data_IF_306573795586
#
_entry.id   IF_306573795586
#
_cell.length_a   1.000
_cell.length_b   1.000
_cell.length_c   1.000
_cell.angle_alpha   90.00
_cell.angle_beta   90.00
_cell.angle_gamma   90.00
#
_symmetry.space_group_name_H-M   'P 1'
#
loop_
_entity.id
_entity.type
_entity.pdbx_description
1 polymer ?
#
# COMPACT_ATOMS: atom_id res chain seq x y z
N UNK A 1 -19.80 14.99 -0.13
CA UNK A 1 -20.46 13.56 -0.25
C UNK A 1 -20.65 13.04 1.03
N UNK A 2 -21.88 12.11 1.22
CA UNK A 2 -22.30 11.79 2.53
C UNK A 2 -20.77 10.22 3.03
N UNK A 3 -20.52 10.46 3.68
CA UNK A 3 -19.32 9.45 4.49
C UNK A 3 -19.64 7.95 3.72
N UNK A 4 -21.18 7.39 3.82
CA UNK A 4 -21.56 6.15 3.24
C UNK A 4 -20.97 6.36 1.50
N UNK A 5 -21.49 7.19 1.14
CA UNK A 5 -21.11 7.24 -0.76
C UNK A 5 -19.63 6.98 -0.97
N UNK A 6 -18.51 7.99 -0.06
CA UNK A 6 -16.94 7.50 -0.14
C UNK A 6 -16.82 6.35 0.41
N UNK A 7 -17.00 5.95 0.59
CA UNK A 7 -16.63 4.23 1.68
C UNK A 7 -17.47 3.11 0.07
N UNK A 8 -18.42 3.29 -0.27
CA UNK A 8 -19.19 2.32 -1.20
C UNK A 8 -18.25 2.59 -2.27
N UNK A 9 -17.92 3.62 -2.72
CA UNK A 9 -16.89 3.99 -4.07
C UNK A 9 -15.52 3.29 -3.36
N UNK A 10 -14.94 3.51 -2.34
CA UNK A 10 -13.48 3.16 -1.90
C UNK A 10 -13.84 1.02 -2.24
N UNK A 11 -14.82 0.71 -1.47
CA UNK A 11 -15.25 -0.82 -1.53
C UNK A 11 -15.07 -0.92 -2.93
N UNK A 12 -16.03 -0.29 -4.00
CA UNK A 12 -16.39 -0.65 -5.20
C UNK A 12 -15.32 -0.77 -6.05
N UNK A 13 -14.57 0.33 -5.70
CA UNK A 13 -12.80 0.29 -6.59
C UNK A 13 -12.07 -0.87 -6.11
N UNK A 14 -11.78 -1.25 -4.93
CA UNK A 14 -10.70 -1.94 -4.28
C UNK A 14 -11.41 -3.17 -4.89
N UNK A 15 -12.51 -4.23 -4.92
CA UNK A 15 -12.93 -4.77 -5.45
C UNK A 15 -13.12 -5.05 -6.99
N UNK A 16 -12.96 -3.60 -7.36
CA UNK A 16 -12.88 -3.88 -8.81
C UNK A 16 -10.94 -3.96 -9.29
N UNK A 17 -10.37 -3.02 -9.22
CA UNK A 17 -8.89 -3.30 -9.17
C UNK A 17 -8.17 -4.67 -8.53
N UNK A 18 -8.37 -4.98 -7.23
CA UNK A 18 -8.44 -6.15 -6.52
C UNK A 18 -9.10 -7.47 -7.14
N UNK A 19 -9.93 -7.19 -8.13
CA UNK A 19 -10.52 -8.59 -8.33
C UNK A 19 -9.78 -8.78 -10.25
N UNK A 20 -9.43 -7.12 -10.64
CA UNK A 20 -9.15 -7.33 -12.03
C UNK A 20 -7.53 -7.64 -12.17
N UNK A 21 -6.98 -7.28 -11.23
CA UNK A 21 -5.32 -7.00 -10.92
C UNK A 21 -5.17 -8.63 -10.56
N UNK A 22 -5.80 -9.48 -9.16
CA UNK A 22 -5.51 -9.89 -8.30
C UNK A 22 -6.12 -11.59 -8.84
N UNK A 23 -7.42 -12.12 -9.67
CA UNK A 23 -8.46 -12.59 -10.50
C UNK A 23 -8.13 -12.67 -11.57
N UNK A 24 -8.85 -11.75 -12.44
CA UNK A 24 -9.23 -11.77 -13.76
C UNK A 24 -8.02 -11.94 -14.49
N UNK A 25 -6.71 -11.11 -14.42
CA UNK A 25 -5.71 -10.98 -15.07
C UNK A 25 -5.17 -12.27 -14.93
N UNK A 26 -4.64 -12.56 -13.61
CA UNK A 26 -3.63 -14.53 -13.35
C UNK A 26 -4.59 -15.36 -13.97
N UNK A 27 -6.15 -15.18 -13.91
CA UNK A 27 -6.94 -16.14 -14.68
C UNK A 27 -6.91 -16.04 -16.80
N UNK A 28 -6.88 -15.09 -17.01
CA UNK A 28 -6.27 -15.17 -18.65
C UNK A 28 -4.95 -15.72 -18.79
N UNK A 29 -4.08 -14.94 -17.60
CA UNK A 29 -2.54 -15.31 -18.50
C UNK A 29 -2.03 -16.96 -17.85
N UNK A 30 -2.42 -17.19 -16.99
CA UNK A 30 -2.54 -18.65 -16.13
C UNK A 30 -3.10 -19.92 -16.61
N UNK A 31 -4.84 -19.50 -17.30
CA UNK A 31 -5.97 -20.04 -17.35
C UNK A 31 -5.88 -21.21 -16.26
N UNK A 32 -5.36 -21.02 -14.82
CA UNK A 32 -5.78 -21.35 -13.46
C UNK A 32 -5.64 -22.85 -13.12
N UNK A 33 -4.77 -23.49 -14.67
CA UNK A 33 -4.67 -25.23 -14.77
C UNK A 33 -3.52 -25.51 -13.92
N UNK A 34 -3.74 -26.46 -13.00
CA UNK A 34 -2.46 -27.15 -12.22
C UNK A 34 -1.92 -27.67 -12.60
N UNK A 35 -0.22 -26.87 -12.82
CA UNK A 35 0.72 -27.76 -13.51
C UNK A 35 1.72 -27.82 -12.20
N UNK A 36 2.32 -29.09 -12.40
CA UNK A 36 3.21 -29.75 -11.51
C UNK A 36 4.39 -29.79 -11.97
N UNK A 37 5.34 -28.64 -12.26
CA UNK A 37 6.63 -28.33 -12.89
C UNK A 37 7.88 -29.88 -12.14
N UNK A 38 7.42 -30.07 -11.00
CA UNK A 38 8.44 -31.11 -10.16
C UNK A 38 7.87 -31.96 -9.64
N UNK A 39 8.66 -33.13 -8.86
CA UNK A 39 8.11 -33.94 -7.52
C UNK A 39 7.81 -33.47 -6.78
N UNK A 40 6.85 -33.70 -5.72
CA UNK A 40 6.02 -32.98 -4.40
C UNK A 40 5.66 -31.95 -4.89
N UNK A 41 5.41 -31.39 -5.66
CA UNK A 41 4.76 -30.15 -5.80
C UNK A 41 3.46 -29.38 -5.09
N UNK A 42 2.76 -30.87 -4.52
CA UNK A 42 1.92 -30.44 -3.51
C UNK A 42 2.24 -29.74 -2.30
N UNK A 43 3.45 -29.57 -1.63
CA UNK A 43 3.83 -28.61 -0.91
C UNK A 43 3.87 -27.36 -1.20
N UNK A 44 4.58 -26.85 -2.64
CA UNK A 44 4.34 -25.72 -2.86
C UNK A 44 3.09 -25.04 -2.76
N UNK A 45 1.72 -26.16 -3.51
CA UNK A 45 0.38 -25.28 -3.61
C UNK A 45 -0.03 -25.14 -2.32
N UNK A 46 0.37 -26.32 -1.02
CA UNK A 46 -0.13 -25.66 0.55
C UNK A 46 0.84 -24.63 0.46
N UNK A 47 1.84 -23.92 0.64
CA UNK A 47 2.37 -23.03 0.58
C UNK A 47 1.93 -21.41 -0.28
N UNK A 48 1.48 -22.27 -1.16
CA UNK A 48 0.50 -21.08 -1.93
C UNK A 48 -0.61 -20.57 -1.73
N UNK A 49 -1.43 -21.77 -0.98
CA UNK A 49 -2.93 -21.06 0.07
C UNK A 49 -2.67 -20.39 1.09
N UNK A 50 -1.06 -20.73 1.64
CA UNK A 50 -0.64 -19.93 2.53
C UNK A 50 -0.28 -18.63 2.19
N UNK A 51 0.14 -18.63 1.26
CA UNK A 51 0.88 -17.09 1.25
C UNK A 51 -0.82 -16.04 0.23
N UNK A 52 -1.66 -16.75 0.16
CA UNK A 52 -2.94 -16.00 -0.43
C UNK A 52 -3.75 -15.54 0.58
N UNK A 53 -3.84 -16.49 1.63
CA UNK A 53 -4.23 -15.91 2.93
C UNK A 53 -3.35 -14.85 3.54
N UNK A 54 -2.05 -15.22 3.56
CA UNK A 54 -1.17 -14.15 4.42
C UNK A 54 -1.15 -12.59 4.09
N UNK A 55 -1.27 -12.48 2.32
CA UNK A 55 -1.46 -11.70 1.71
C UNK A 55 -2.66 -10.49 1.69
N UNK A 56 -3.55 -11.21 1.39
CA UNK A 56 -5.01 -10.97 2.20
C UNK A 56 -5.38 -9.92 3.58
N UNK A 57 -4.17 -10.16 4.63
CA UNK A 57 -4.73 -9.81 5.56
C UNK A 57 -4.29 -7.98 5.58
N UNK A 58 -3.01 -7.50 4.98
CA UNK A 58 -2.63 -6.60 4.96
C UNK A 58 -3.58 -5.69 3.51
N UNK A 59 -3.61 -6.40 2.71
CA UNK A 59 -4.81 -6.20 1.80
C UNK A 59 -6.00 -5.51 2.68
N UNK A 60 -7.13 -6.43 2.91
CA UNK A 60 -8.14 -6.00 3.95
C UNK A 60 -7.98 -4.86 5.18
N UNK A 61 -6.73 -5.17 5.70
CA UNK A 61 -6.42 -4.30 6.74
C UNK A 61 -6.53 -2.68 6.27
N UNK A 62 -5.46 -2.84 5.30
CA UNK A 62 -5.54 -1.30 4.29
C UNK A 62 -6.58 -0.93 4.09
N UNK A 63 -7.66 -1.56 3.65
CA UNK A 63 -8.52 -1.00 3.20
C UNK A 63 -9.38 -0.43 4.36
N UNK A 64 -9.34 -1.00 5.55
CA UNK A 64 -10.27 -0.62 6.75
C UNK A 64 -9.67 0.42 7.30
N UNK A 65 -8.45 0.77 7.34
CA UNK A 65 -7.85 1.71 7.54
C UNK A 65 -8.10 2.80 6.68
N UNK A 66 -8.16 2.91 5.59
CA UNK A 66 -8.39 3.85 4.32
C UNK A 66 -9.68 4.17 4.42
N UNK A 67 -10.42 3.16 5.13
CA UNK A 67 -11.92 3.87 5.05
C UNK A 67 -12.00 4.57 6.72
N UNK A 68 -11.34 4.41 7.85
CA UNK A 68 -11.61 5.36 8.45
C UNK A 68 -10.58 6.56 8.45
N UNK A 69 -10.15 6.48 7.96
CA UNK A 69 -9.40 7.91 7.40
C UNK A 69 -10.13 9.21 6.60
N UNK A 70 -11.22 8.93 6.30
CA UNK A 70 -12.36 9.20 4.97
C UNK A 70 -11.05 9.30 3.97
N UNK A 71 -10.44 8.42 3.94
CA UNK A 71 -9.57 8.76 2.24
C UNK A 71 -9.99 7.48 1.32
N UNK A 72 -9.75 7.15 0.64
CA UNK A 72 -9.48 6.03 -0.85
C UNK A 72 -8.06 5.57 -0.95
N UNK A 73 -7.82 4.44 -1.05
CA UNK A 73 -6.45 3.98 -1.77
C UNK A 73 -6.16 4.29 -3.26
N UNK A 74 -7.12 5.23 -3.61
CA UNK A 74 -7.02 5.21 -4.87
C UNK A 74 -6.64 6.91 -4.66
N UNK A 75 -5.47 7.16 -5.91
CA UNK A 75 -4.67 8.41 -5.61
C UNK A 75 -5.35 9.72 -5.77
N UNK A 76 -6.36 9.74 -6.63
CA UNK A 76 -7.85 10.88 -6.79
C UNK A 76 -8.53 11.29 -5.57
N UNK A 77 -8.22 10.23 -4.32
CA UNK A 77 -9.22 10.74 -3.15
C UNK A 77 -8.21 10.23 -2.10
N UNK A 78 -6.44 10.44 -2.04
CA UNK A 78 -5.95 10.29 -0.89
C UNK A 78 -6.60 11.16 0.18
N UNK A 79 -6.28 10.22 1.80
CA UNK A 79 -6.92 10.78 2.38
C UNK A 79 -6.42 12.56 2.99
N UNK A 80 -7.07 13.27 4.03
CA UNK A 80 -6.53 14.30 4.36
C UNK A 80 -5.39 14.52 5.02
N UNK A 81 -4.80 13.52 5.61
CA UNK A 81 -4.25 12.99 7.07
C UNK A 81 -3.14 11.94 6.10
N UNK A 82 -1.76 11.94 6.79
CA UNK A 82 -1.04 10.39 6.62
C UNK A 82 -1.49 10.16 6.94
N UNK A 83 -1.71 8.44 6.86
CA UNK A 83 -1.79 7.17 7.15
C UNK A 83 -0.94 6.33 7.62
N UNK A 84 -0.72 6.47 8.67
CA UNK A 84 0.45 5.66 9.89
C UNK A 84 -0.14 4.17 10.78
N UNK A 85 -0.83 3.73 10.11
CA UNK A 85 -1.68 2.70 11.16
C UNK A 85 -1.90 1.39 10.66
N UNK A 86 -1.94 0.36 11.48
CA UNK A 86 -2.26 -0.97 11.32
C UNK A 86 -0.90 -1.66 10.13
N UNK A 87 -0.52 -2.20 9.12
CA UNK A 87 0.48 -2.18 8.46
C UNK A 87 1.30 -1.40 8.18
N UNK A 88 0.80 0.05 7.95
CA UNK A 88 1.27 1.04 7.40
C UNK A 88 2.38 1.43 8.49
N UNK A 89 2.23 1.31 9.66
CA UNK A 89 3.77 1.27 10.88
C UNK A 89 4.62 0.20 10.64
N UNK A 90 4.35 -0.74 10.09
CA UNK A 90 5.71 -1.77 9.65
C UNK A 90 6.25 -1.82 8.31
N UNK A 91 5.26 -1.14 7.44
CA UNK A 91 5.85 -1.12 5.62
C UNK A 91 5.28 0.00 5.06
N UNK A 92 5.35 0.81 4.24
CA UNK A 92 5.55 2.25 3.32
C UNK A 92 4.09 1.54 2.86
N UNK A 93 4.44 0.49 1.71
CA UNK A 93 3.24 0.23 1.24
C UNK A 93 2.52 -1.04 1.42
N UNK A 94 1.76 -1.36 2.38
CA UNK A 94 1.61 -2.71 2.32
C UNK A 94 0.53 -3.57 1.60
N UNK A 95 -0.38 -2.87 0.86
CA UNK A 95 -1.41 -2.81 0.01
C UNK A 95 -0.33 -3.93 -1.63
N UNK A 96 0.74 -2.88 -1.51
CA UNK A 96 1.77 -3.75 -2.90
C UNK A 96 2.43 -4.99 -2.44
N UNK A 97 2.62 -4.94 -0.84
CA UNK A 97 3.04 -6.26 -0.20
C UNK A 97 2.12 -7.40 -0.35
N UNK A 98 0.58 -6.71 0.13
CA UNK A 98 0.05 -8.12 0.17
C UNK A 98 -0.58 -8.93 -1.31
N UNK A 99 -0.54 -7.90 -1.92
CA UNK A 99 -1.03 -8.35 -3.52
C UNK A 99 -0.18 -9.02 -4.34
N UNK A 100 1.95 -8.48 -4.10
CA UNK A 100 2.72 -9.73 -4.63
C UNK A 100 2.87 -10.91 -3.59
N UNK A 101 2.43 -10.74 -2.48
CA UNK A 101 2.08 -12.10 -1.79
C UNK A 101 1.17 -13.46 -2.49
N UNK A 102 -0.03 -12.71 -2.45
CA UNK A 102 -1.45 -13.30 -3.11
C UNK A 102 -0.95 -13.82 -4.62
N UNK A 103 -0.17 -12.84 -5.50
CA UNK A 103 0.87 -13.44 -6.48
C UNK A 103 1.63 -14.73 -6.60
N UNK A 104 2.53 -14.22 -5.91
CA UNK A 104 3.36 -15.26 -5.39
C UNK A 104 3.19 -16.50 -5.35
N UNK A 105 2.09 -16.48 -4.23
CA UNK A 105 0.76 -17.76 -3.76
C UNK A 105 0.00 -18.23 -5.04
N UNK A 106 -0.61 -17.68 -5.70
CA UNK A 106 -1.05 -18.29 -7.10
C UNK A 106 0.35 -18.95 -8.52
N UNK A 107 1.33 -18.08 -8.81
CA UNK A 107 2.49 -18.93 -8.83
C UNK A 107 3.36 -19.83 -8.89
N UNK A 108 3.08 -20.62 -6.94
CA UNK A 108 3.24 -21.38 -5.97
C UNK A 108 1.96 -22.42 -6.29
N UNK A 109 0.64 -22.02 -6.22
CA UNK A 109 -0.41 -22.95 -6.34
C UNK A 109 -0.67 -23.26 -7.93
N UNK A 110 -0.72 -23.09 -9.07
CA UNK A 110 -1.12 -23.43 -10.26
C UNK A 110 0.28 -23.56 -10.78
N UNK A 111 1.44 -23.51 -10.42
CA UNK A 111 3.00 -24.05 -10.74
C UNK A 111 2.96 -22.86 -12.55
N UNK A 112 2.21 -22.01 -12.86
CA UNK A 112 2.51 -21.07 -14.18
C UNK A 112 3.94 -20.46 -14.07
N UNK A 113 4.49 -20.30 -15.60
CA UNK A 113 5.48 -19.31 -15.46
C UNK A 113 5.03 -18.10 -15.72
N UNK A 114 3.84 -18.40 -16.99
CA UNK A 114 2.93 -16.75 -17.41
C UNK A 114 2.58 -16.09 -15.67
N UNK A 115 2.17 -16.47 -15.10
CA UNK A 115 1.45 -16.13 -13.42
C UNK A 115 3.16 -15.40 -12.89
N UNK A 116 4.43 -16.27 -12.84
CA UNK A 116 5.88 -15.67 -12.34
C UNK A 116 5.73 -14.44 -13.18
N UNK A 117 5.51 -14.15 -14.52
CA UNK A 117 6.32 -13.26 -15.17
C UNK A 117 5.42 -12.21 -15.17
N UNK A 118 3.82 -12.31 -14.69
CA UNK A 118 3.06 -10.98 -14.70
C UNK A 118 4.03 -11.19 -13.11
N UNK A 119 3.56 -11.67 -11.94
CA UNK A 119 3.78 -11.17 -11.07
C UNK A 119 5.03 -10.34 -10.64
N UNK A 120 6.35 -10.71 -11.49
CA UNK A 120 7.75 -9.66 -12.06
C UNK A 120 6.81 -8.52 -12.34
N UNK A 121 6.32 -8.41 -13.34
CA UNK A 121 5.76 -7.01 -14.19
C UNK A 121 5.07 -6.23 -13.46
N UNK A 122 3.82 -7.08 -12.72
CA UNK A 122 3.20 -6.30 -11.65
C UNK A 122 4.17 -5.57 -10.83
N UNK A 123 4.85 -6.08 -10.14
CA UNK A 123 6.12 -5.47 -9.48
C UNK A 123 6.95 -4.20 -10.09
N UNK A 124 7.58 -4.38 -10.86
CA UNK A 124 8.02 -3.34 -11.68
C UNK A 124 7.35 -2.17 -11.70
N UNK A 125 5.87 -2.59 -12.10
CA UNK A 125 4.87 -1.16 -12.43
C UNK A 125 4.22 -0.53 -11.17
N UNK A 126 4.39 -1.15 -9.84
CA UNK A 126 3.88 -1.04 -8.91
C UNK A 126 5.08 -0.43 -8.06
N UNK A 127 6.43 -0.70 -8.40
CA UNK A 127 7.51 -0.23 -8.31
C UNK A 127 7.96 1.30 -8.47
N UNK A 128 7.63 1.18 -9.80
CA UNK A 128 7.70 2.49 -10.16
C UNK A 128 6.51 4.11 -10.20
N UNK A 129 5.13 2.93 -9.86
CA UNK A 129 4.29 4.08 -9.42
C UNK A 129 4.69 4.50 -8.22
N UNK A 130 5.22 3.89 -7.30
CA UNK A 130 5.38 3.95 -5.63
C UNK A 130 6.60 5.49 -5.98
N UNK A 131 7.33 5.22 -6.70
CA UNK A 131 8.72 5.80 -6.49
C UNK A 131 8.27 7.43 -7.27
N UNK A 132 7.76 7.15 -8.90
CA UNK A 132 7.97 8.09 -9.07
C UNK A 132 6.87 8.97 -9.18
N UNK A 133 5.63 8.41 -8.63
CA UNK A 133 4.59 8.86 -8.34
C UNK A 133 3.79 8.84 -7.27
N UNK A 134 3.63 8.13 -6.58
CA UNK A 134 3.07 8.07 -5.27
C UNK A 134 3.85 8.85 -3.83
N UNK A 135 5.20 8.63 -4.08
CA UNK A 135 6.41 9.17 -3.24
C UNK A 135 6.63 10.27 -3.25
N UNK A 136 6.61 11.03 -4.32
CA UNK A 136 7.10 12.40 -4.76
C UNK A 136 5.65 13.33 -4.45
N UNK A 137 4.47 12.89 -5.03
CA UNK A 137 2.89 13.44 -4.14
C UNK A 137 2.83 13.40 -2.86
N UNK A 138 2.83 12.51 -1.87
CA UNK A 138 3.10 12.22 -0.33
C UNK A 138 4.16 13.17 -0.07
N UNK A 139 5.09 13.11 -0.42
CA UNK A 139 6.27 14.43 0.41
C UNK A 139 5.83 16.14 -0.45
N UNK A 140 5.09 15.92 -1.29
CA UNK A 140 4.18 17.65 -1.61
C UNK A 140 3.18 17.95 -0.65
N UNK A 141 2.85 16.59 -0.26
CA UNK A 141 1.18 16.81 0.62
C UNK A 141 1.29 16.76 1.77
N UNK A 142 2.18 16.29 2.38
CA UNK A 142 2.44 16.24 3.89
C UNK A 142 4.06 16.68 4.48
N UNK A 143 4.93 16.88 3.23
CA UNK A 143 5.70 17.63 3.93
C UNK A 143 6.80 16.67 4.76
N UNK A 144 7.38 17.46 5.96
CA UNK A 144 8.09 16.74 6.77
C UNK A 144 7.46 15.59 7.37
N UNK A 145 6.06 15.86 7.69
CA UNK A 145 5.92 14.30 8.43
C UNK A 145 6.08 13.32 7.77
N UNK A 146 5.99 13.60 6.31
CA UNK A 146 6.69 12.19 5.39
C UNK A 146 7.64 11.70 5.33
N UNK A 147 8.57 12.96 5.14
CA UNK A 147 9.94 12.53 5.64
C UNK A 147 10.46 11.91 7.02
N UNK A 148 9.80 12.02 7.50
CA UNK A 148 10.10 11.44 9.09
C UNK A 148 9.68 9.68 9.15
N UNK A 149 8.20 9.76 8.35
CA UNK A 149 7.64 8.64 8.62
C UNK A 149 8.79 7.57 7.21
N UNK A 150 9.14 8.47 6.04
CA UNK A 150 9.97 7.77 4.94
C UNK A 150 10.86 6.99 5.48
N UNK A 151 12.10 7.75 6.47
CA UNK A 151 12.98 7.55 6.90
C UNK A 151 12.55 6.85 7.85
N UNK A 152 11.66 6.55 8.63
CA UNK A 152 12.02 5.58 10.12
C UNK A 152 10.94 4.06 9.71
N UNK A 153 10.37 4.39 8.21
CA UNK A 153 9.63 3.09 7.70
C UNK A 153 9.97 2.67 6.48
N UNK A 154 10.48 1.49 5.97
CA UNK A 154 10.95 1.34 4.47
C UNK A 154 9.82 0.48 3.92
N UNK A 155 9.93 1.41 2.22
CA UNK A 155 8.98 1.14 1.50
C UNK A 155 8.11 -1.04 1.08
N UNK A 156 9.21 -1.31 1.06
CA UNK A 156 8.89 -2.58 0.79
C UNK A 156 9.28 -4.02 1.84
N UNK A 157 10.43 -3.58 2.42
CA UNK A 157 10.74 -4.52 3.71
C UNK A 157 9.91 -4.13 4.97
N UNK A 158 9.35 -5.60 5.90
CA UNK A 158 8.34 -4.79 6.81
C UNK A 158 9.21 -4.74 7.89
N UNK A 159 9.55 -4.09 8.83
CA UNK A 159 10.00 -3.67 10.27
C UNK A 159 8.78 -5.05 10.92
N UNK A 160 10.29 -5.25 12.28
CA UNK A 160 10.06 -6.14 12.79
C UNK A 160 8.96 -5.51 14.08
N UNK A 161 9.45 -3.87 14.88
CA UNK A 161 8.70 -3.57 15.25
C UNK A 161 7.96 -2.14 14.83
N UNK A 162 6.62 -2.11 15.16
CA UNK A 162 5.56 -0.65 14.94
C UNK A 162 6.11 0.41 14.91
N UNK A 163 6.69 1.36 13.83
CA UNK A 163 7.03 2.46 14.40
C UNK A 163 5.43 2.92 14.52
N UNK A 164 5.91 4.21 15.66
CA UNK A 164 5.15 4.92 16.60
C UNK A 164 5.84 6.35 16.32
N UNK A 165 4.74 7.46 15.74
CA UNK A 165 5.42 9.10 15.79
C UNK A 165 5.93 9.66 17.11
N UNK A 166 6.78 9.74 17.04
CA UNK A 166 6.89 10.90 18.77
C UNK A 166 6.45 11.81 18.55
N UNK A 167 6.48 12.60 19.51
CA UNK A 167 5.69 13.69 20.20
C UNK A 167 5.70 14.97 19.53
N UNK A 168 7.08 14.93 18.97
CA UNK A 168 7.64 16.02 17.79
C UNK A 168 8.03 15.70 16.96
N UNK A 169 7.05 14.69 15.78
CA UNK A 169 6.98 14.25 15.07
C UNK A 169 6.11 15.14 13.94
N UNK A 170 6.06 15.88 13.15
CA UNK A 170 5.43 16.54 12.62
C UNK A 170 4.03 16.38 12.23
N UNK A 171 3.08 14.92 11.83
CA UNK A 171 2.63 14.19 12.06
C UNK A 171 1.58 14.72 12.82
N UNK A 172 2.12 14.42 14.44
CA UNK A 172 1.36 14.64 15.71
C UNK A 172 1.11 15.80 15.54
N UNK A 173 1.58 17.02 15.53
CA UNK A 173 1.72 18.53 14.86
C UNK A 173 0.94 18.64 14.32
N UNK A 174 -0.84 18.69 14.28
CA UNK A 174 -1.53 18.93 12.86
C UNK A 174 -1.14 20.17 12.42
N UNK A 175 -0.37 19.70 11.25
CA UNK A 175 0.29 21.55 10.70
C UNK A 175 -0.84 22.05 9.98
N UNK A 176 -0.69 23.56 10.67
CA UNK A 176 -1.35 24.76 10.46
C UNK A 176 -1.08 25.20 8.88
N UNK A 177 -1.57 24.93 8.10
CA UNK A 177 -0.99 25.13 6.09
C UNK A 177 -0.13 26.15 6.64
N UNK A 178 1.07 26.50 6.10
CA UNK A 178 1.59 27.63 6.38
C UNK A 178 0.97 28.90 4.97
N UNK A 179 0.64 29.77 5.56
CA UNK A 179 0.23 31.03 4.85
C UNK A 179 1.54 31.92 4.77
N UNK A 180 1.28 31.97 3.21
CA UNK A 180 2.33 33.41 3.13
C UNK A 180 2.51 34.34 3.91
N UNK A 181 3.68 34.38 4.68
CA UNK A 181 4.05 35.06 5.11
C UNK A 181 4.01 36.33 6.56
N UNK A 182 4.06 35.80 7.70
CA UNK A 182 3.97 36.76 8.58
C UNK A 182 5.95 37.06 8.78
N UNK A 183 6.75 38.07 8.32
CA UNK A 183 7.59 38.91 8.54
C UNK A 183 7.43 39.12 9.84
N UNK A 184 8.20 38.11 10.97
CA UNK A 184 8.72 39.05 12.12
C UNK A 184 9.17 40.00 12.63
N UNK A 185 8.63 41.28 13.11
CA UNK A 185 8.96 42.76 13.34
C UNK A 185 10.34 42.36 13.69
N UNK A 186 10.90 43.39 13.30
CA UNK A 186 12.67 43.84 14.02
C UNK A 186 12.72 44.43 15.08
N UNK A 187 12.49 43.77 15.87
CA UNK A 187 12.85 44.54 17.51
C UNK A 187 14.23 45.53 17.28
N UNK A 188 13.27 46.84 17.67
CA UNK A 188 14.78 48.11 17.48
C UNK A 188 15.52 47.99 18.32
N UNK A 189 16.63 48.41 18.15
CA UNK A 189 18.25 48.33 19.22
C UNK A 189 17.70 49.64 19.77
N UNK A 190 18.14 49.57 21.05
CA UNK A 190 18.84 50.11 21.88
C UNK A 190 19.88 49.97 23.13
#
# INVERSE_FOLDING_TARGET
MRKSTAAAVSVAWGVALGGTFACLLPYLLGEWHFHRPLPYWGIAQAVGVLLICAGLVPEVQSFIDFIKADGTPVPVASPPRLVVSGFYRYVRNPIYVGFLVILMGQVLLFGSRGLLVYAVVAWCVGAAAVRFYEEPTLARKFGAGYQDYRCAVRAWVPRLHPWTPGPESSITRGHPAAGPGTRRPRSPLR
#
